data_IF_126854979381
#
_entry.id   IF_126854979381
#
_cell.length_a   1.000
_cell.length_b   1.000
_cell.length_c   1.000
_cell.angle_alpha   90.00
_cell.angle_beta   90.00
_cell.angle_gamma   90.00
#
_symmetry.space_group_name_H-M   'P 1'
#
loop_
_entity.id
_entity.type
_entity.pdbx_description
1 polymer ?
#
# COMPACT_ATOMS: atom_id res chain seq x y z
N UNK A 1 -2.60 -0.60 -39.01
CA UNK A 1 -3.27 0.21 -37.16
C UNK A 1 -1.89 0.04 -36.72
N UNK A 2 -0.82 1.51 -36.42
CA UNK A 2 -0.09 1.11 -35.44
C UNK A 2 -0.59 1.12 -34.12
N UNK A 3 -0.05 -0.05 -33.31
CA UNK A 3 -0.42 -0.25 -31.85
C UNK A 3 0.08 1.32 -31.02
N UNK A 4 -0.52 1.32 -30.29
CA UNK A 4 -0.81 2.51 -29.12
C UNK A 4 0.62 1.81 -27.92
N UNK A 5 1.72 1.97 -28.48
CA UNK A 5 2.76 1.45 -27.45
C UNK A 5 2.55 2.70 -26.35
N UNK A 6 2.23 2.43 -24.65
CA UNK A 6 2.36 3.29 -23.81
C UNK A 6 3.83 3.95 -23.77
N UNK A 7 3.81 5.70 -23.90
CA UNK A 7 5.46 5.63 -24.05
C UNK A 7 6.11 5.68 -22.54
N UNK A 8 7.35 6.13 -22.64
CA UNK A 8 8.21 5.54 -21.34
C UNK A 8 7.19 6.16 -19.95
N UNK A 9 7.19 5.53 -19.00
CA UNK A 9 6.67 5.86 -17.55
C UNK A 9 7.12 7.48 -16.99
N UNK A 10 6.92 8.64 -17.06
CA UNK A 10 7.31 9.85 -17.04
C UNK A 10 7.11 9.73 -15.27
N UNK A 11 8.67 10.05 -14.68
CA UNK A 11 8.41 10.31 -13.26
C UNK A 11 7.71 11.38 -12.76
N UNK A 12 6.02 11.25 -12.52
CA UNK A 12 5.24 12.37 -12.12
C UNK A 12 6.00 13.06 -10.88
N UNK A 13 6.17 14.49 -10.74
CA UNK A 13 6.36 15.11 -9.49
C UNK A 13 5.87 14.85 -7.89
N UNK A 14 7.01 14.20 -7.07
CA UNK A 14 6.38 13.94 -6.04
C UNK A 14 5.62 14.68 -5.09
N UNK A 15 4.14 15.06 -5.33
CA UNK A 15 3.64 15.71 -4.21
C UNK A 15 3.32 15.03 -2.87
N UNK A 16 2.80 16.27 -2.33
CA UNK A 16 2.38 15.62 -1.12
C UNK A 16 1.23 16.62 -0.31
N UNK A 17 -0.23 16.06 -0.13
CA UNK A 17 -1.12 16.90 0.16
C UNK A 17 -1.92 16.39 1.32
N UNK A 18 -2.52 17.35 2.23
CA UNK A 18 -3.13 16.74 3.38
C UNK A 18 -4.61 17.98 3.23
N UNK A 19 -5.29 17.13 3.62
CA UNK A 19 -6.64 17.65 3.74
C UNK A 19 -6.84 17.01 5.44
N UNK A 20 -7.38 18.14 6.31
CA UNK A 20 -8.18 17.74 7.72
C UNK A 20 -9.79 18.01 7.23
N UNK A 21 -10.56 16.71 8.29
CA UNK A 21 -11.74 16.83 8.01
C UNK A 21 -12.30 16.51 9.57
N UNK A 22 -13.02 16.64 9.63
CA UNK A 22 -13.61 16.46 11.49
C UNK A 22 -14.78 14.91 11.45
N UNK A 23 -14.17 13.77 10.36
CA UNK A 23 -14.42 12.58 10.23
C UNK A 23 -13.71 11.71 9.34
N UNK A 24 -13.23 10.53 9.81
CA UNK A 24 -12.36 9.90 8.81
C UNK A 24 -12.93 8.65 8.26
N UNK A 25 -14.54 8.91 8.17
CA UNK A 25 -15.68 8.07 7.37
C UNK A 25 -15.19 7.77 6.14
N UNK A 26 -16.15 7.09 5.35
CA UNK A 26 -15.98 6.52 3.87
C UNK A 26 -15.94 7.90 3.08
N UNK A 27 -17.24 8.83 3.39
CA UNK A 27 -17.37 9.76 3.25
C UNK A 27 -16.06 11.00 2.94
N UNK A 28 -15.43 11.20 3.98
CA UNK A 28 -13.98 11.72 4.39
C UNK A 28 -13.16 11.21 2.95
N UNK A 29 -12.99 9.45 2.62
CA UNK A 29 -11.96 9.00 1.63
C UNK A 29 -12.25 9.90 0.58
N UNK A 30 -13.77 10.12 0.32
CA UNK A 30 -14.64 10.37 -1.01
C UNK A 30 -13.88 11.34 -1.55
N UNK A 31 -14.45 12.71 -0.44
CA UNK A 31 -13.85 13.74 -0.56
C UNK A 31 -12.10 13.89 -1.08
N UNK A 32 -11.28 13.09 -0.19
CA UNK A 32 -10.33 13.34 -0.55
C UNK A 32 -9.68 12.77 -2.04
N UNK A 33 -10.14 11.46 -2.33
CA UNK A 33 -9.45 11.13 -3.48
C UNK A 33 -10.19 11.81 -4.64
N UNK A 34 -11.58 12.22 -4.55
CA UNK A 34 -12.14 12.48 -5.85
C UNK A 34 -12.50 11.49 -6.90
N UNK A 35 -11.84 11.90 -8.13
CA UNK A 35 -11.83 11.26 -9.38
C UNK A 35 -10.54 10.27 -9.62
N UNK A 36 -10.10 10.04 -8.65
CA UNK A 36 -8.69 9.76 -8.47
C UNK A 36 -8.87 8.07 -9.04
N UNK A 37 -8.01 7.83 -10.22
CA UNK A 37 -8.59 6.41 -10.95
C UNK A 37 -6.57 5.38 -11.08
N UNK A 38 -5.83 6.11 -10.35
CA UNK A 38 -4.82 5.26 -10.22
C UNK A 38 -4.54 4.29 -9.42
N UNK A 39 -3.28 3.54 -9.01
CA UNK A 39 -2.80 2.61 -7.88
C UNK A 39 -3.43 3.12 -6.47
N UNK A 40 -3.81 3.08 -5.62
CA UNK A 40 -3.96 3.92 -4.40
C UNK A 40 -3.45 2.69 -3.15
N UNK A 41 -2.40 3.35 -2.61
CA UNK A 41 -1.79 2.84 -1.67
C UNK A 41 -2.29 3.31 -0.28
N UNK A 42 -2.89 2.36 0.24
CA UNK A 42 -3.61 2.47 1.70
C UNK A 42 -3.53 1.90 3.08
N UNK A 43 -3.35 2.73 4.56
CA UNK A 43 -3.28 1.78 5.19
C UNK A 43 -4.17 0.51 5.86
N UNK A 44 -5.09 0.32 4.59
CA UNK A 44 -6.03 -0.41 4.65
C UNK A 44 -7.64 -0.23 5.46
N UNK A 45 -7.09 1.02 6.00
CA UNK A 45 -8.96 1.35 6.83
C UNK A 45 -10.18 1.19 5.95
N UNK A 46 -11.17 0.67 6.62
CA UNK A 46 -12.09 0.45 6.06
C UNK A 46 -13.06 1.22 5.56
N UNK A 47 -12.96 2.52 5.60
CA UNK A 47 -13.10 3.99 4.74
C UNK A 47 -12.83 4.04 3.37
N UNK A 48 -11.71 3.03 3.16
CA UNK A 48 -11.24 2.62 1.35
C UNK A 48 -11.44 1.46 0.66
N UNK A 49 -12.69 0.46 1.24
CA UNK A 49 -13.18 -0.68 0.65
C UNK A 49 -13.52 -0.36 -0.75
N UNK A 50 -13.85 0.43 -0.82
CA UNK A 50 -15.39 0.89 -2.25
C UNK A 50 -14.28 0.85 -3.42
N UNK A 51 -13.46 1.24 -3.21
CA UNK A 51 -12.42 0.86 -4.89
C UNK A 51 -11.81 -0.49 -5.06
N UNK A 52 -11.84 -0.80 -6.66
CA UNK A 52 -11.23 -1.73 -6.87
C UNK A 52 -9.93 -2.76 -6.82
N UNK A 53 -10.17 -3.90 -6.36
CA UNK A 53 -9.12 -4.53 -5.53
C UNK A 53 -7.73 -4.59 -6.48
N UNK A 54 -8.19 -4.69 -7.63
CA UNK A 54 -6.81 -4.45 -8.95
C UNK A 54 -6.22 -3.25 -9.19
N UNK A 55 -6.83 -2.50 -8.26
CA UNK A 55 -5.61 -0.95 -8.04
C UNK A 55 -5.76 -0.52 -6.30
N UNK A 56 -5.62 -1.29 -5.64
CA UNK A 56 -5.65 -0.99 -4.08
C UNK A 56 -4.65 -2.18 -4.01
N UNK A 57 -3.40 -1.00 -3.20
CA UNK A 57 -2.22 -1.85 -2.37
C UNK A 57 -2.01 -1.66 -0.77
N UNK A 58 -1.69 -2.55 0.01
CA UNK A 58 -1.84 -2.20 1.27
C UNK A 58 -0.24 -1.60 1.54
N UNK A 59 -0.05 -0.05 2.47
CA UNK A 59 0.53 -0.01 2.78
C UNK A 59 1.79 -0.69 3.79
N UNK A 60 3.27 -0.77 3.04
CA UNK A 60 3.91 -1.94 3.72
C UNK A 60 4.25 -1.87 5.00
N UNK A 61 4.34 -0.41 4.99
CA UNK A 61 4.61 0.32 6.55
C UNK A 61 3.83 -0.23 7.61
N UNK A 62 2.36 -0.05 7.37
CA UNK A 62 1.40 -0.57 7.87
C UNK A 62 1.23 -2.39 8.20
N UNK A 63 1.36 -2.94 6.94
CA UNK A 63 1.42 -4.57 6.91
C UNK A 63 2.87 -4.95 8.01
N UNK A 64 3.80 -4.38 8.01
CA UNK A 64 4.93 -4.68 8.76
C UNK A 64 4.50 -4.39 10.22
N UNK A 65 4.06 -3.39 10.50
CA UNK A 65 3.63 -2.99 12.15
C UNK A 65 2.47 -4.37 12.20
N UNK A 66 1.73 -4.27 11.64
CA UNK A 66 1.00 -5.62 12.21
C UNK A 66 1.53 -7.18 12.47
N UNK A 67 2.45 -7.16 11.76
CA UNK A 67 3.50 -8.51 12.09
C UNK A 67 3.97 -8.25 13.34
N UNK A 68 4.17 -6.59 13.20
CA UNK A 68 5.27 -6.50 14.76
C UNK A 68 3.74 -7.38 15.88
N UNK A 69 3.13 -6.45 15.64
CA UNK A 69 1.75 -7.15 16.62
C UNK A 69 1.32 -8.30 16.62
N UNK A 70 1.27 -9.28 15.67
CA UNK A 70 0.88 -10.21 15.66
C UNK A 70 2.07 -11.48 16.63
N UNK A 71 3.41 -10.89 16.62
CA UNK A 71 4.41 -11.75 16.26
C UNK A 71 4.38 -12.21 18.03
N UNK A 72 3.91 -10.73 18.88
CA UNK A 72 3.61 -10.83 20.39
C UNK A 72 3.12 -11.18 21.15
N UNK A 73 1.89 -12.11 20.53
CA UNK A 73 1.00 -13.13 20.36
C UNK A 73 1.56 -14.44 21.50
N UNK A 74 0.54 -15.11 22.17
CA UNK A 74 1.31 -15.94 22.44
C UNK A 74 1.12 -17.49 21.43
N UNK A 75 1.86 -18.24 21.57
CA UNK A 75 1.87 -19.32 20.88
C UNK A 75 1.59 -19.65 19.67
N UNK A 76 1.04 -20.40 18.22
CA UNK A 76 1.03 -20.31 17.09
C UNK A 76 0.87 -18.92 16.31
N UNK A 77 -0.18 -18.32 16.86
CA UNK A 77 -0.29 -17.04 16.24
C UNK A 77 0.83 -16.31 16.21
N UNK A 78 1.88 -16.21 17.06
CA UNK A 78 3.42 -15.36 17.63
C UNK A 78 4.12 -15.99 16.37
N UNK A 79 4.64 -17.49 16.15
CA UNK A 79 5.62 -17.84 15.27
C UNK A 79 4.99 -17.61 13.94
N UNK A 80 3.50 -17.24 13.67
CA UNK A 80 3.35 -16.69 12.39
C UNK A 80 3.60 -15.76 12.55
N UNK A 81 3.37 -14.84 13.07
CA UNK A 81 3.87 -13.27 13.20
C UNK A 81 5.42 -13.07 12.95
N UNK A 82 6.23 -13.57 13.59
CA UNK A 82 7.36 -13.69 13.31
C UNK A 82 8.10 -13.89 11.92
N UNK A 83 7.64 -15.30 11.62
CA UNK A 83 7.51 -15.44 10.19
C UNK A 83 7.76 -14.37 8.74
N UNK A 84 6.17 -13.85 9.01
CA UNK A 84 5.13 -12.91 8.24
C UNK A 84 6.45 -11.57 8.38
N UNK A 85 6.63 -11.39 9.64
CA UNK A 85 7.73 -10.24 9.59
C UNK A 85 9.26 -10.45 9.23
N UNK A 86 9.51 -11.59 8.63
CA UNK A 86 10.40 -11.90 8.71
C UNK A 86 10.69 -12.13 6.71
N UNK A 87 9.65 -12.70 6.44
CA UNK A 87 9.78 -12.75 5.36
C UNK A 87 8.91 -11.39 4.00
N UNK A 88 8.15 -10.52 5.00
CA UNK A 88 8.06 -8.83 4.93
C UNK A 88 9.59 -7.79 4.50
N UNK A 89 10.72 -8.29 5.54
CA UNK A 89 12.03 -7.66 5.26
C UNK A 89 12.61 -8.25 4.27
N UNK A 90 12.22 -9.94 4.48
CA UNK A 90 12.92 -10.60 2.78
C UNK A 90 12.19 -9.68 1.35
N UNK A 91 11.47 -9.55 0.99
CA UNK A 91 11.06 -8.88 0.19
C UNK A 91 11.54 -7.04 -0.48
N UNK A 92 11.41 -6.70 0.96
CA UNK A 92 12.16 -5.31 0.74
C UNK A 92 13.39 -5.31 0.68
N UNK A 93 14.18 -6.19 1.28
CA UNK A 93 15.63 -6.06 0.72
C UNK A 93 15.92 -6.41 -0.72
N UNK A 94 14.93 -7.64 -1.55
CA UNK A 94 14.98 -8.05 -3.33
C UNK A 94 14.73 -6.61 -3.62
N UNK A 95 13.50 -6.26 -3.40
CA UNK A 95 13.08 -4.90 -4.16
C UNK A 95 13.74 -3.77 -4.42
N UNK A 96 15.04 -3.41 -3.44
CA UNK A 96 15.34 -2.31 -3.56
C UNK A 96 17.02 -2.76 -3.84
N UNK A 97 16.82 -4.20 -4.23
CA UNK A 97 18.31 -4.58 -4.95
C UNK A 97 18.51 -3.83 -6.51
N UNK A 98 19.89 -2.70 -6.42
CA UNK A 98 19.63 -2.53 -7.82
C UNK A 98 19.63 -2.70 -9.54
N UNK A 99 19.72 -4.10 -8.81
CA UNK A 99 20.01 -5.08 -10.04
C UNK A 99 19.15 -5.26 -10.68
N UNK A 100 17.75 -5.42 -9.83
CA UNK A 100 16.24 -5.90 -10.49
C UNK A 100 15.67 -4.55 -11.22
N UNK A 101 16.01 -3.14 -11.17
CA UNK A 101 15.79 -2.05 -11.32
C UNK A 101 15.17 -1.64 -13.15
N UNK A 102 15.14 -2.92 -13.77
CA UNK A 102 14.98 -3.18 -15.41
C UNK A 102 14.19 -2.84 -16.01
#
# INVERSE_FOLDING_TARGET
MPGNQPGPFRSAPRVRLFLTQCSRGKQAAATLLGTFSGYLVTDHYVAYNDRPCDKQQRCWAHLLRQFLKIRERWGQVGTIGKRLLLLGHAVFRTCQDPSDQR
#
